data_IF_214893617585
#
_entry.id   IF_214893617585
#
_cell.length_a   1.000
_cell.length_b   1.000
_cell.length_c   1.000
_cell.angle_alpha   90.00
_cell.angle_beta   90.00
_cell.angle_gamma   90.00
#
_symmetry.space_group_name_H-M   'P 1'
#
loop_
_entity.id
_entity.type
_entity.pdbx_description
1 polymer ?
#
# COMPACT_ATOMS: atom_id res chain seq x y z
N UNK A 1 49.10 0.88 16.00
CA UNK A 1 48.42 -0.16 15.77
C UNK A 1 47.06 0.15 14.76
N UNK A 2 47.27 -0.46 13.33
CA UNK A 2 45.99 -0.48 12.72
C UNK A 2 45.94 -1.88 12.50
N UNK A 3 44.34 -1.70 13.36
CA UNK A 3 43.43 -3.15 13.74
C UNK A 3 43.28 -3.64 12.33
N UNK A 4 43.24 -4.48 11.72
CA UNK A 4 42.29 -5.22 11.26
C UNK A 4 40.56 -5.59 11.83
N UNK A 5 39.73 -5.53 10.43
CA UNK A 5 38.26 -5.96 10.76
C UNK A 5 38.24 -7.38 11.37
N UNK A 6 37.50 -7.17 12.34
CA UNK A 6 36.90 -8.87 12.41
C UNK A 6 36.32 -9.49 11.18
N UNK A 7 37.31 -10.99 11.03
CA UNK A 7 36.34 -11.42 9.67
C UNK A 7 34.52 -11.87 9.90
N UNK A 8 34.51 -12.16 11.05
CA UNK A 8 32.90 -12.83 10.87
C UNK A 8 32.16 -11.45 10.67
N UNK A 9 32.61 -9.71 10.47
CA UNK A 9 31.82 -9.26 10.54
C UNK A 9 31.69 -8.48 8.58
N UNK A 10 32.67 -9.51 7.90
CA UNK A 10 32.75 -9.39 6.38
C UNK A 10 32.22 -7.64 6.01
N UNK A 11 32.96 -6.96 6.88
CA UNK A 11 33.75 -5.39 6.66
C UNK A 11 34.37 -5.21 5.25
N UNK A 12 34.45 -4.72 4.59
CA UNK A 12 35.79 -3.71 3.41
C UNK A 12 36.43 -2.70 4.35
N UNK A 13 36.17 -2.00 5.40
CA UNK A 13 36.41 -0.94 6.12
C UNK A 13 35.96 -1.00 7.62
N UNK A 14 36.90 -0.84 8.55
CA UNK A 14 36.01 -0.74 10.31
C UNK A 14 36.53 -0.03 10.61
N UNK A 15 35.60 0.52 11.62
CA UNK A 15 36.32 1.94 12.31
C UNK A 15 36.91 1.10 13.82
N UNK A 16 36.97 0.41 13.95
CA UNK A 16 37.28 -0.04 15.48
C UNK A 16 37.48 -1.45 15.53
N UNK A 17 37.20 -2.56 14.44
CA UNK A 17 37.41 -3.50 14.60
C UNK A 17 36.19 -4.80 14.96
N UNK A 18 34.69 -3.87 15.43
CA UNK A 18 34.26 -4.72 15.81
C UNK A 18 32.44 -3.90 15.12
N UNK A 19 32.97 -2.65 14.59
CA UNK A 19 31.74 -1.87 14.03
C UNK A 19 32.32 -1.58 12.20
N UNK A 20 31.68 -2.26 11.00
CA UNK A 20 31.82 -1.70 9.71
C UNK A 20 31.77 -0.60 9.55
N UNK A 21 32.59 -0.15 8.68
CA UNK A 21 32.19 1.34 8.25
C UNK A 21 32.18 1.35 6.55
N UNK A 22 32.44 0.36 6.12
CA UNK A 22 31.91 -0.07 4.51
C UNK A 22 32.20 -1.40 4.24
N UNK A 23 31.08 -1.56 3.23
CA UNK A 23 30.53 -3.11 2.66
C UNK A 23 31.64 -3.91 1.64
N UNK A 24 31.31 -4.91 0.93
CA UNK A 24 31.51 -5.22 0.01
C UNK A 24 30.61 -5.04 -1.04
N UNK A 25 30.94 -5.17 -2.57
CA UNK A 25 29.51 -4.44 -3.10
C UNK A 25 28.00 -5.56 -2.92
N UNK A 26 27.29 -5.04 -3.39
CA UNK A 26 26.02 -5.63 -2.53
C UNK A 26 25.61 -6.34 -1.35
N UNK A 27 26.34 -5.57 -0.36
CA UNK A 27 26.08 -6.45 1.07
C UNK A 27 26.01 -4.85 2.18
N UNK A 28 25.28 -4.78 2.78
CA UNK A 28 24.99 -3.23 3.46
C UNK A 28 25.28 -3.69 5.09
N UNK A 29 25.21 -2.34 5.71
CA UNK A 29 25.57 -2.28 7.26
C UNK A 29 24.36 -2.67 7.60
N UNK A 30 23.96 -4.04 8.66
CA UNK A 30 22.91 -4.68 9.18
C UNK A 30 22.73 -3.58 10.83
N UNK A 31 21.61 -4.20 11.51
CA UNK A 31 21.60 -3.71 12.54
C UNK A 31 22.56 -4.14 13.86
N UNK A 32 23.54 -5.08 13.58
CA UNK A 32 24.80 -5.03 14.48
C UNK A 32 26.06 -4.80 13.62
N UNK A 33 26.22 -3.52 13.41
CA UNK A 33 27.33 -2.89 12.55
C UNK A 33 28.17 -3.96 11.48
N UNK A 34 27.52 -4.92 10.77
CA UNK A 34 27.80 -6.31 10.07
C UNK A 34 27.42 -5.95 8.79
N UNK A 35 28.38 -6.53 7.48
CA UNK A 35 27.98 -6.63 6.81
C UNK A 35 27.21 -7.71 6.52
N UNK A 36 25.86 -7.64 5.70
CA UNK A 36 25.06 -8.59 5.06
C UNK A 36 24.45 -8.90 4.07
N UNK A 37 23.48 -9.42 2.96
CA UNK A 37 22.15 -9.06 2.65
C UNK A 37 21.15 -8.24 3.23
N UNK A 38 20.65 -7.75 2.34
CA UNK A 38 19.42 -6.56 2.76
C UNK A 38 18.11 -6.86 2.19
N UNK A 39 17.98 -8.29 2.34
CA UNK A 39 16.84 -8.80 1.77
C UNK A 39 15.57 -9.30 2.72
N UNK A 40 14.61 -9.51 2.63
CA UNK A 40 13.53 -9.91 3.79
C UNK A 40 12.18 -8.96 3.73
N UNK A 41 11.22 -9.51 4.26
CA UNK A 41 10.41 -8.69 5.10
C UNK A 41 10.59 -7.52 5.75
N UNK A 42 10.04 -6.58 6.35
CA UNK A 42 10.27 -5.17 7.37
C UNK A 42 11.76 -4.48 7.05
N UNK A 43 12.87 -4.72 5.91
CA UNK A 43 13.82 -3.99 5.98
C UNK A 43 13.90 -4.02 4.63
N UNK A 44 14.39 -2.37 4.43
CA UNK A 44 14.82 -1.75 3.47
C UNK A 44 16.73 -1.52 2.94
N UNK A 45 16.58 -0.75 2.07
CA UNK A 45 18.27 -0.62 1.76
C UNK A 45 18.44 1.09 1.93
N UNK A 46 18.47 1.91 2.97
CA UNK A 46 18.79 3.24 2.96
C UNK A 46 20.33 3.51 2.03
N UNK A 47 19.74 3.92 0.42
CA UNK A 47 20.08 3.72 -0.27
C UNK A 47 21.83 4.97 0.13
N UNK A 48 21.29 6.16 0.86
CA UNK A 48 21.61 7.43 1.51
C UNK A 48 23.32 7.22 2.28
N UNK A 49 23.01 5.83 3.16
CA UNK A 49 23.84 5.48 4.43
C UNK A 49 24.58 4.49 4.06
N UNK A 50 24.18 3.27 2.47
CA UNK A 50 24.43 1.82 2.20
C UNK A 50 23.90 1.21 3.65
N UNK A 51 22.53 1.62 4.79
CA UNK A 51 22.35 0.68 5.55
C UNK A 51 21.25 -0.01 5.55
N UNK A 52 20.90 -0.82 6.52
CA UNK A 52 20.08 -2.21 6.28
C UNK A 52 18.30 -1.11 7.34
N UNK A 53 17.85 -0.65 7.26
CA UNK A 53 17.19 -0.25 7.80
C UNK A 53 15.36 -0.95 8.30
N UNK A 54 14.71 -0.74 9.33
CA UNK A 54 13.53 -1.10 9.35
C UNK A 54 12.54 -0.49 8.87
N UNK A 55 11.62 -1.40 8.50
CA UNK A 55 10.26 -1.03 8.00
C UNK A 55 9.66 -0.06 9.17
N UNK A 56 8.75 0.80 8.83
CA UNK A 56 7.43 1.18 10.18
C UNK A 56 6.85 0.00 9.87
N UNK A 57 7.01 -0.66 11.58
CA UNK A 57 6.48 -1.86 11.77
C UNK A 57 4.67 -1.35 12.02
N UNK A 58 4.76 -0.09 12.68
CA UNK A 58 3.08 0.43 12.90
C UNK A 58 2.15 0.60 11.91
N UNK A 59 2.82 0.35 10.85
CA UNK A 59 2.44 0.56 9.30
C UNK A 59 1.42 -0.67 8.88
N UNK A 60 1.84 -1.64 9.39
CA UNK A 60 1.28 -2.85 8.99
C UNK A 60 1.86 -2.93 7.62
N UNK A 61 2.80 -2.87 7.58
CA UNK A 61 3.66 -3.06 6.46
C UNK A 61 4.35 -4.45 6.23
N UNK A 62 4.63 -4.67 5.01
CA UNK A 62 5.45 -6.16 4.74
C UNK A 62 6.94 -5.79 4.43
N UNK A 63 6.68 -5.11 3.22
CA UNK A 63 7.80 -4.58 2.48
C UNK A 63 7.69 -3.21 2.22
N UNK A 64 8.80 -2.09 2.42
CA UNK A 64 8.84 -0.99 2.07
C UNK A 64 9.66 -0.71 1.29
N UNK A 65 9.77 0.65 0.66
CA UNK A 65 10.78 1.31 -0.45
C UNK A 65 11.28 2.23 0.50
N UNK A 66 11.21 2.52 1.76
CA UNK A 66 11.62 3.49 2.79
C UNK A 66 10.77 3.03 3.78
N UNK A 67 11.10 3.96 5.31
CA UNK A 67 10.43 4.18 6.03
C UNK A 67 8.83 4.25 6.25
N UNK A 68 8.30 5.18 5.12
CA UNK A 68 7.37 5.75 4.95
C UNK A 68 6.40 4.95 4.33
N UNK A 69 7.17 4.87 3.03
CA UNK A 69 5.94 3.93 1.92
C UNK A 69 6.40 2.79 1.61
N UNK A 70 4.83 1.66 1.81
CA UNK A 70 5.09 0.85 2.04
C UNK A 70 4.55 -0.38 0.51
N UNK A 71 5.42 -1.41 0.46
CA UNK A 71 5.25 -2.14 -1.00
C UNK A 71 4.14 -3.05 -0.97
N UNK A 72 4.71 -3.73 0.22
CA UNK A 72 2.96 -4.50 0.08
C UNK A 72 2.90 -4.95 1.78
N UNK A 73 1.57 -5.03 2.25
CA UNK A 73 1.14 -5.28 3.77
C UNK A 73 0.68 -6.40 4.12
N UNK A 74 1.13 -6.51 5.75
CA UNK A 74 0.67 -7.38 5.94
C UNK A 74 -0.35 -8.19 6.50
N UNK A 75 -0.75 -9.04 6.35
CA UNK A 75 -2.21 -9.88 6.53
C UNK A 75 -3.19 -9.30 7.04
N UNK A 76 -4.38 -9.41 6.39
CA UNK A 76 -5.48 -8.61 7.36
C UNK A 76 -5.34 -6.45 6.49
N UNK A 77 -4.49 -6.32 5.95
CA UNK A 77 -4.49 -5.08 5.48
C UNK A 77 -3.90 -5.11 3.91
N UNK A 78 -4.30 -4.37 3.04
CA UNK A 78 -4.22 -4.25 1.72
C UNK A 78 -3.43 -2.62 1.62
N UNK A 79 -3.17 -2.64 0.40
CA UNK A 79 -2.53 -1.54 -0.22
C UNK A 79 -2.90 -0.41 -0.61
N UNK A 80 -3.03 0.66 -0.43
CA UNK A 80 -3.78 2.13 -1.10
C UNK A 80 -3.05 3.04 -1.95
N UNK A 81 -3.53 3.88 -2.63
CA UNK A 81 -2.57 4.26 -3.48
C UNK A 81 -1.70 5.71 -2.79
N UNK A 82 -1.78 5.91 -1.71
CA UNK A 82 -0.94 7.11 -0.87
C UNK A 82 0.28 5.82 -0.08
N UNK A 83 0.52 4.69 -0.95
CA UNK A 83 1.53 3.70 -0.25
C UNK A 83 0.96 2.99 1.49
N UNK A 84 0.12 3.60 1.86
CA UNK A 84 -0.56 3.14 3.23
C UNK A 84 -0.99 1.98 3.26
N UNK A 85 -0.74 1.27 4.25
CA UNK A 85 -1.26 -0.67 4.86
C UNK A 85 -2.59 -0.09 5.71
N UNK A 86 -3.76 -0.10 5.49
CA UNK A 86 -4.92 -0.56 6.23
C UNK A 86 -6.12 -1.13 5.98
N UNK A 87 -6.82 -2.37 6.77
CA UNK A 87 -7.68 -3.00 6.38
C UNK A 87 -8.87 -1.54 5.55
N UNK A 88 -9.18 -2.64 4.27
CA UNK A 88 -10.18 -2.06 3.35
C UNK A 88 -11.72 -2.00 3.14
N UNK A 89 -11.65 -0.98 3.98
CA UNK A 89 -12.80 -0.03 4.35
C UNK A 89 -14.44 -0.09 3.59
N UNK A 90 -15.20 0.86 3.92
CA UNK A 90 -16.43 1.16 2.78
C UNK A 90 -15.59 2.33 2.23
N UNK A 91 -16.67 2.30 1.10
CA UNK A 91 -16.32 3.50 -0.01
C UNK A 91 -14.97 2.68 -1.13
N UNK A 92 -14.66 1.47 -0.27
CA UNK A 92 -13.69 0.34 -0.94
C UNK A 92 -13.45 -0.62 -1.85
N UNK A 93 -12.75 -0.98 -2.82
CA UNK A 93 -13.36 -2.69 -2.63
C UNK A 93 -12.12 -3.39 -2.87
N UNK A 94 -11.50 -4.45 -2.16
CA UNK A 94 -10.34 -5.36 -2.76
C UNK A 94 -9.97 -5.68 -4.10
N UNK A 95 -8.78 -5.15 -4.69
CA UNK A 95 -8.48 -5.59 -6.38
C UNK A 95 -6.95 -6.37 -5.62
N UNK A 96 -6.81 -7.79 -5.70
CA UNK A 96 -5.78 -8.18 -5.63
C UNK A 96 -5.68 -7.98 -4.19
N UNK A 97 -4.28 -7.76 -4.26
CA UNK A 97 -3.37 -7.16 -2.51
C UNK A 97 -3.90 -5.25 -2.31
N UNK A 98 -4.79 -4.64 -3.11
CA UNK A 98 -4.76 -3.45 -3.71
C UNK A 98 -6.38 -3.18 -2.58
N UNK A 99 -6.49 -1.83 -1.88
CA UNK A 99 -7.66 -1.39 -1.99
C UNK A 99 -7.71 -0.35 -3.01
N UNK A 100 -8.68 -0.36 -3.51
CA UNK A 100 -8.74 0.69 -4.52
C UNK A 100 -10.51 1.38 -4.51
N UNK A 101 -10.46 2.71 -4.82
CA UNK A 101 -11.81 3.49 -4.24
C UNK A 101 -12.59 3.37 -5.47
N UNK A 102 -14.28 3.11 -4.68
CA UNK A 102 -15.15 2.87 -5.96
C UNK A 102 -15.35 4.13 -6.61
N UNK A 103 -15.47 5.34 -6.30
CA UNK A 103 -15.96 6.48 -6.76
C UNK A 103 -14.31 6.92 -8.04
N UNK A 104 -14.31 5.90 -8.42
CA UNK A 104 -13.25 6.08 -9.61
C UNK A 104 -13.78 5.95 -10.90
N UNK A 105 -15.04 5.37 -11.39
CA UNK A 105 -15.70 5.71 -12.75
C UNK A 105 -17.01 5.83 -12.25
N UNK A 106 -18.00 5.32 -11.07
CA UNK A 106 -19.03 6.13 -10.99
C UNK A 106 -19.21 6.96 -9.98
N UNK A 107 -19.20 8.12 -10.09
CA UNK A 107 -19.87 9.38 -9.06
C UNK A 107 -20.66 8.68 -8.34
N UNK A 108 -20.43 9.80 -7.34
CA UNK A 108 -21.28 9.12 -5.65
C UNK A 108 -21.61 7.49 -5.40
N UNK A 109 -20.58 6.82 -5.93
CA UNK A 109 -20.56 5.34 -5.42
C UNK A 109 -20.49 5.16 -4.17
N UNK A 110 -21.19 4.80 -3.01
CA UNK A 110 -21.46 4.64 -1.76
C UNK A 110 -20.18 3.05 -1.64
N UNK A 111 -20.84 2.37 -2.81
CA UNK A 111 -20.23 0.43 -2.76
C UNK A 111 -19.81 0.33 -3.72
N UNK A 112 -19.02 -0.38 -3.86
CA UNK A 112 -18.84 -1.28 -5.05
C UNK A 112 -18.13 -2.54 -4.71
N UNK A 113 -17.96 -3.70 -5.97
CA UNK A 113 -17.34 -4.81 -5.71
C UNK A 113 -16.54 -5.08 -6.91
N UNK A 114 -16.35 -3.93 -7.65
CA UNK A 114 -15.69 -4.36 -9.03
C UNK A 114 -15.89 -2.18 -9.31
N UNK A 115 -14.30 -2.24 -10.23
CA UNK A 115 -13.91 -0.56 -10.44
C UNK A 115 -15.24 0.36 -11.11
N UNK A 116 -15.71 -0.58 -12.25
CA UNK A 116 -16.79 -0.07 -13.14
C UNK A 116 -18.10 -0.27 -12.76
N UNK A 117 -18.58 -0.82 -11.31
CA UNK A 117 -19.81 -0.78 -10.65
C UNK A 117 -19.99 -0.48 -9.78
N UNK A 118 -21.49 0.55 -9.56
CA UNK A 118 -21.60 0.60 -8.13
C UNK A 118 -22.70 -0.72 -7.65
N UNK A 119 -22.61 -0.90 -6.55
CA UNK A 119 -23.72 -1.68 -5.61
C UNK A 119 -24.49 -0.96 -5.02
N UNK A 120 -24.30 0.42 -4.38
CA UNK A 120 -24.97 1.13 -3.47
C UNK A 120 -23.89 2.62 -3.59
N UNK A 121 -25.91 3.65 -3.60
CA UNK A 121 -25.26 4.71 -4.00
C UNK A 121 -24.90 5.51 -2.94
N UNK A 122 -24.94 7.02 -2.68
CA UNK A 122 -24.61 7.87 -1.92
C UNK A 122 -25.63 8.68 -1.58
N UNK A 123 -26.17 8.80 -0.65
CA UNK A 123 -27.44 9.66 0.09
C UNK A 123 -27.88 11.23 -0.91
N UNK A 124 -29.22 10.70 -1.71
CA UNK A 124 -29.72 11.47 -2.99
C UNK A 124 -29.50 11.20 -4.57
N UNK A 125 -28.61 9.77 -4.72
CA UNK A 125 -28.65 9.41 -5.74
C UNK A 125 -29.28 8.32 -5.32
N UNK A 126 -29.57 7.20 -7.06
CA UNK A 126 -29.86 6.19 -7.19
C UNK A 126 -29.51 5.30 -8.26
N UNK A 127 -29.24 3.91 -8.20
CA UNK A 127 -28.64 2.98 -9.04
C UNK A 127 -29.41 2.87 -10.19
N UNK A 128 -28.82 3.06 -11.26
CA UNK A 128 -29.28 2.96 -12.49
C UNK A 128 -29.04 1.38 -13.25
N UNK A 129 -29.96 1.36 -14.32
CA UNK A 129 -29.61 -0.17 -15.42
C UNK A 129 -28.25 -0.30 -15.25
N UNK A 130 -27.47 0.82 -15.65
CA UNK A 130 -26.03 0.31 -16.23
C UNK A 130 -25.14 0.11 -15.01
N UNK A 131 -25.37 -0.03 -13.53
CA UNK A 131 -24.72 0.23 -12.01
C UNK A 131 -24.12 1.57 -11.53
N UNK A 132 -24.44 2.54 -12.36
CA UNK A 132 -24.19 3.99 -12.46
C UNK A 132 -25.03 4.66 -11.25
N UNK A 133 -24.50 5.56 -10.59
CA UNK A 133 -25.11 6.07 -9.50
C UNK A 133 -25.59 7.36 -9.90
N UNK A 134 -27.03 8.14 -10.37
CA UNK A 134 -27.53 9.32 -10.93
C UNK A 134 -28.72 9.55 -10.27
N UNK A 135 -29.03 10.89 -10.57
CA UNK A 135 -29.93 11.90 -9.22
C UNK A 135 -31.35 11.36 -9.53
N UNK A 136 -31.60 10.65 -10.80
CA UNK A 136 -32.49 10.54 -10.82
C UNK A 136 -33.98 11.82 -10.89
N UNK A 137 -33.87 12.44 -11.93
CA UNK A 137 -34.45 13.59 -11.97
C UNK A 137 -34.93 14.31 -13.48
N UNK A 138 -34.60 13.08 -14.48
CA UNK A 138 -35.16 13.41 -16.12
C UNK A 138 -35.92 12.97 -16.12
N UNK A 139 -36.87 13.46 -16.99
CA UNK A 139 -38.17 13.03 -17.54
C UNK A 139 -37.93 12.00 -17.83
N UNK A 140 -39.21 10.94 -17.44
CA UNK A 140 -39.49 9.75 -18.04
C UNK A 140 -38.43 8.21 -17.20
N UNK A 141 -38.26 9.35 -15.40
CA UNK A 141 -37.71 8.39 -15.02
C UNK A 141 -38.37 8.43 -13.59
N UNK A 142 -37.77 7.49 -12.42
CA UNK A 142 -39.16 6.78 -11.38
C UNK A 142 -38.16 6.27 -10.51
N UNK A 143 -38.30 6.73 -9.37
CA UNK A 143 -37.40 6.32 -8.35
C UNK A 143 -38.17 5.16 -7.68
N UNK A 144 -37.45 3.98 -7.74
CA UNK A 144 -38.39 2.44 -6.80
C UNK A 144 -37.02 2.19 -5.82
N UNK A 145 -37.51 2.86 -4.58
CA UNK A 145 -36.18 2.48 -3.57
C UNK A 145 -35.60 2.93 -3.56
N UNK A 146 -34.28 2.22 -4.09
CA UNK A 146 -32.82 2.89 -4.02
C UNK A 146 -32.38 2.57 -5.66
N UNK A 147 -33.42 2.11 -6.72
CA UNK A 147 -33.05 2.43 -7.96
C UNK A 147 -34.05 3.10 -8.86
N UNK A 148 -32.96 3.68 -10.03
CA UNK A 148 -33.86 4.90 -10.92
C UNK A 148 -34.25 4.48 -12.01
N UNK A 149 -35.47 4.00 -12.34
CA UNK A 149 -35.98 3.39 -13.32
C UNK A 149 -36.50 3.97 -14.56
N UNK A 150 -36.60 3.60 -15.74
CA UNK A 150 -37.41 4.18 -16.57
C UNK A 150 -38.77 4.27 -16.87
N UNK A 151 -39.56 4.90 -17.08
CA UNK A 151 -40.71 4.75 -17.44
C UNK A 151 -41.09 3.70 -18.62
N UNK A 152 -41.83 2.88 -18.70
CA UNK A 152 -42.28 1.64 -19.57
C UNK A 152 -43.33 2.61 -20.29
N UNK A 153 -43.01 2.90 -21.74
CA UNK A 153 -43.38 3.55 -22.62
C UNK A 153 -45.33 2.82 -22.94
#
# INVERSE_FOLDING_TARGET
>A
LCKSCKPDYNCKTCENGNSCSSCPENLFIDFQNKCQDCKGDGIFIEKTTNQCMKCNELKNCKTCENVNDCISCSSGSYLYDDNSCKPCGDGYFIEGNRCKKCNQTSLFCATCSKIDSCDSCLDGYYLDQNKICVKCDQNGQYKEGKQCKNCDQ
#
